data_IF_161304155691
#
_entry.id   IF_161304155691
#
_cell.length_a   1.000
_cell.length_b   1.000
_cell.length_c   1.000
_cell.angle_alpha   90.00
_cell.angle_beta   90.00
_cell.angle_gamma   90.00
#
_symmetry.space_group_name_H-M   'P 1'
#
loop_
_entity.id
_entity.type
_entity.pdbx_description
1 polymer ?
#
# COMPACT_ATOMS: atom_id res chain seq x y z
N UNK A 1 -3.00 6.14 6.60
CA UNK A 1 -2.96 7.97 6.80
C UNK A 1 -1.61 8.39 5.91
N UNK A 2 -1.68 8.18 4.99
CA UNK A 2 -0.52 9.15 4.16
C UNK A 2 -0.56 8.66 2.60
N UNK A 3 0.01 9.26 1.47
CA UNK A 3 0.27 8.96 0.58
C UNK A 3 -0.44 9.84 -0.57
N UNK A 4 -1.48 10.48 0.15
CA UNK A 4 -2.00 11.91 -0.67
C UNK A 4 -1.46 13.10 -0.41
N UNK A 5 -0.61 13.26 -0.04
CA UNK A 5 0.26 14.65 0.24
C UNK A 5 1.64 14.30 -0.59
N UNK A 6 1.96 13.27 -0.78
CA UNK A 6 2.95 12.82 -1.59
C UNK A 6 2.99 12.97 -2.85
N UNK A 7 1.49 12.48 -3.26
CA UNK A 7 1.14 12.77 -4.74
C UNK A 7 1.00 14.08 -5.19
N UNK A 8 0.18 14.78 -4.34
CA UNK A 8 0.11 15.92 -4.89
C UNK A 8 1.34 17.04 -4.57
N UNK A 9 2.49 16.53 -4.46
CA UNK A 9 3.39 17.30 -4.67
C UNK A 9 4.53 16.36 -5.83
N UNK A 10 4.29 15.20 -5.68
CA UNK A 10 4.54 14.66 -7.24
C UNK A 10 4.07 15.22 -8.44
N UNK A 11 2.64 15.17 -8.88
CA UNK A 11 1.47 15.51 -9.45
C UNK A 11 2.15 17.50 -9.92
N UNK A 12 2.53 18.26 -8.26
CA UNK A 12 2.48 19.62 -8.76
C UNK A 12 3.99 19.11 -9.91
N UNK A 13 5.20 18.40 -9.32
CA UNK A 13 6.57 18.85 -10.20
C UNK A 13 6.40 18.17 -11.78
N UNK A 14 4.85 17.38 -11.95
CA UNK A 14 4.69 16.98 -13.69
C UNK A 14 5.07 15.31 -13.37
N UNK A 15 5.86 15.02 -12.45
CA UNK A 15 5.65 13.69 -12.50
C UNK A 15 4.56 12.43 -12.27
N UNK A 16 4.88 11.11 -13.28
CA UNK A 16 3.80 10.45 -12.91
C UNK A 16 3.79 9.58 -11.50
N UNK A 17 2.77 9.06 -11.41
CA UNK A 17 2.69 8.20 -9.83
C UNK A 17 1.44 7.13 -10.34
N UNK A 18 2.31 5.98 -9.68
CA UNK A 18 1.73 4.67 -9.44
C UNK A 18 1.55 4.36 -7.69
N UNK A 19 0.63 4.36 -7.66
CA UNK A 19 0.06 4.27 -6.14
C UNK A 19 -0.59 2.83 -5.84
N UNK A 20 0.41 2.37 -4.90
CA UNK A 20 -0.21 0.50 -4.38
C UNK A 20 -0.70 0.06 -3.02
N UNK A 21 -1.51 -0.15 -3.04
CA UNK A 21 -2.01 0.05 -1.09
C UNK A 21 -2.33 -2.05 -1.06
N UNK A 22 -1.59 -1.74 -0.15
CA UNK A 22 -1.76 -3.38 0.23
C UNK A 22 -3.07 -3.71 1.62
N UNK A 23 -4.30 -4.22 1.38
CA UNK A 23 -5.12 -3.85 1.95
C UNK A 23 -5.15 -4.56 3.42
N UNK A 24 -4.49 -4.37 4.92
CA UNK A 24 -4.18 -4.85 5.76
C UNK A 24 -5.19 -5.64 6.49
N UNK A 25 -6.64 -5.11 6.84
CA UNK A 25 -7.98 -5.42 7.55
C UNK A 25 -8.98 -4.67 6.66
N UNK A 26 -10.04 -5.08 7.62
CA UNK A 26 -11.26 -4.42 7.17
C UNK A 26 -11.58 -3.37 7.63
N UNK A 27 -12.51 -2.48 6.92
CA UNK A 27 -12.73 -0.81 7.58
C UNK A 27 -13.68 -0.98 8.45
N UNK A 28 -13.48 0.05 9.61
CA UNK A 28 -14.44 0.10 10.92
C UNK A 28 -15.49 -0.33 10.44
N UNK A 29 -16.30 -0.87 11.29
CA UNK A 29 -18.04 -1.16 11.36
C UNK A 29 -18.29 -2.81 10.38
N UNK A 30 -17.04 -2.93 10.01
CA UNK A 30 -17.08 -4.85 9.16
C UNK A 30 -16.08 -5.87 10.29
N UNK A 31 -15.10 -5.02 11.21
CA UNK A 31 -14.30 -6.05 11.97
C UNK A 31 -15.16 -4.67 13.23
N UNK A 32 -14.33 -5.94 14.52
CA UNK A 32 -15.25 -5.13 15.78
C UNK A 32 -14.11 -4.45 16.54
N UNK A 33 -12.74 -4.53 16.25
CA UNK A 33 -11.67 -4.51 16.76
C UNK A 33 -10.51 -3.96 15.80
N UNK A 34 -9.83 -2.98 15.52
CA UNK A 34 -8.52 -2.68 14.51
C UNK A 34 -7.45 -2.58 15.31
N UNK A 35 -6.40 -3.84 15.51
CA UNK A 35 -5.63 -3.93 16.13
C UNK A 35 -4.09 -3.76 14.94
N UNK A 36 -3.25 -2.84 15.01
CA UNK A 36 -1.85 -2.11 14.72
C UNK A 36 -0.85 -3.62 14.48
N UNK A 37 -1.26 -4.60 15.54
CA UNK A 37 -0.61 -6.25 15.17
C UNK A 37 -0.72 -6.61 13.62
N UNK A 38 -2.36 -6.86 13.97
CA UNK A 38 -3.34 -7.49 12.83
C UNK A 38 -2.70 -7.27 11.41
N UNK A 39 -2.56 -5.40 11.96
CA UNK A 39 -2.14 -5.26 10.37
C UNK A 39 -0.46 -5.48 9.59
N UNK A 40 0.23 -5.80 11.23
CA UNK A 40 1.81 -6.06 10.66
C UNK A 40 1.64 -7.19 10.05
N UNK A 41 1.40 -8.24 10.90
CA UNK A 41 0.78 -9.63 10.91
C UNK A 41 0.66 -9.84 9.10
N UNK A 42 -0.62 -9.23 8.79
CA UNK A 42 -1.33 -9.65 7.50
C UNK A 42 -0.11 -8.74 6.28
N UNK A 43 0.78 -7.78 7.14
CA UNK A 43 1.61 -6.98 5.75
C UNK A 43 2.97 -8.12 5.47
N UNK A 44 3.49 -8.92 6.85
CA UNK A 44 4.63 -9.56 6.69
C UNK A 44 4.51 -10.92 6.11
N UNK A 45 2.70 -11.14 6.00
CA UNK A 45 2.44 -12.48 5.38
C UNK A 45 2.24 -12.66 3.59
N UNK A 46 1.73 -11.17 3.41
CA UNK A 46 1.83 -10.35 1.83
C UNK A 46 3.22 -9.93 1.02
N UNK A 47 4.15 -9.85 2.20
CA UNK A 47 5.75 -9.25 1.65
C UNK A 47 6.06 -10.06 0.36
N UNK A 48 5.93 -11.12 0.33
CA UNK A 48 7.07 -11.88 -1.06
C UNK A 48 6.00 -11.77 -1.99
N UNK A 49 4.75 -11.95 -1.84
CA UNK A 49 3.82 -11.67 -3.06
C UNK A 49 4.23 -10.11 -3.49
N UNK A 50 3.80 -9.03 -2.44
CA UNK A 50 4.15 -7.52 -2.84
C UNK A 50 5.16 -7.31 -3.77
N UNK A 51 6.17 -7.86 -2.80
CA UNK A 51 7.84 -7.69 -3.39
C UNK A 51 7.60 -8.28 -5.16
N UNK A 52 7.29 -9.56 -5.25
CA UNK A 52 7.11 -10.12 -6.32
C UNK A 52 6.37 -9.29 -8.24
N UNK A 53 5.27 -8.39 -6.75
CA UNK A 53 4.80 -7.77 -7.88
C UNK A 53 5.60 -6.41 -8.19
N UNK A 54 5.68 -5.70 -7.45
CA UNK A 54 6.90 -4.42 -7.63
C UNK A 54 7.81 -4.89 -8.82
N UNK A 55 8.62 -5.80 -8.08
CA UNK A 55 9.77 -6.08 -9.16
C UNK A 55 8.86 -6.43 -10.60
N UNK A 56 8.13 -7.26 -10.76
CA UNK A 56 7.24 -7.06 -12.14
C UNK A 56 7.15 -5.87 -13.03
N UNK A 57 6.44 -5.49 -12.26
CA UNK A 57 6.00 -3.98 -12.38
C UNK A 57 7.70 -2.82 -12.88
N UNK A 58 8.34 -2.87 -12.00
CA UNK A 58 9.73 -2.09 -12.59
C UNK A 58 10.80 -3.01 -13.66
N UNK A 59 10.63 -4.20 -13.78
CA UNK A 59 10.72 -4.54 -15.12
C UNK A 59 10.49 -4.40 -16.24
N UNK A 60 9.43 -3.83 -16.58
CA UNK A 60 8.08 -3.44 -17.23
C UNK A 60 8.19 -1.34 -17.59
N UNK A 61 8.77 -1.36 -17.27
CA UNK A 61 8.77 0.45 -16.95
C UNK A 61 10.32 0.81 -17.50
#
# INVERSE_FOLDING_TARGET
MSTVPEVIVAAHSGLKVLGISCITNFAAGFQEELNHEEVVEVTERVKGDFKGLLKAILAEL
#
